data_IF_272214679150
#
_entry.id   IF_272214679150
#
_cell.length_a   1.000
_cell.length_b   1.000
_cell.length_c   1.000
_cell.angle_alpha   90.00
_cell.angle_beta   90.00
_cell.angle_gamma   90.00
#
_symmetry.space_group_name_H-M   'P 1'
#
loop_
_entity.id
_entity.type
_entity.pdbx_description
1 polymer ?
#
# COMPACT_ATOMS: atom_id res chain seq x y z
N UNK A 1 -31.28 -10.01 -5.01
CA UNK A 1 -31.19 -10.38 -3.35
C UNK A 1 -29.80 -11.27 -3.46
N UNK A 2 -28.72 -10.40 -3.28
CA UNK A 2 -27.78 -10.50 -2.75
C UNK A 2 -26.88 -12.09 -3.10
N UNK A 3 -25.62 -11.93 -4.23
CA UNK A 3 -24.59 -13.17 -3.53
C UNK A 3 -23.43 -12.16 -3.73
N UNK A 4 -23.14 -10.98 -3.35
CA UNK A 4 -21.50 -10.76 -3.04
C UNK A 4 -20.63 -10.81 -1.71
N UNK A 5 -21.19 -11.67 -1.14
CA UNK A 5 -20.52 -11.68 0.43
C UNK A 5 -19.45 -12.43 0.94
N UNK A 6 -19.37 -13.75 -0.08
CA UNK A 6 -18.74 -14.94 0.55
C UNK A 6 -16.87 -14.65 1.17
N UNK A 7 -16.41 -13.54 0.26
CA UNK A 7 -14.72 -13.79 0.37
C UNK A 7 -14.32 -12.93 1.68
N UNK A 8 -15.08 -12.20 2.70
CA UNK A 8 -14.25 -11.59 3.67
C UNK A 8 -14.22 -12.43 5.04
N UNK A 9 -15.14 -13.72 4.82
CA UNK A 9 -15.29 -14.50 5.99
C UNK A 9 -14.44 -15.25 6.95
N UNK A 10 -13.25 -15.71 5.97
CA UNK A 10 -11.63 -16.44 6.41
C UNK A 10 -10.80 -15.80 7.45
N UNK A 11 -10.89 -14.79 7.31
CA UNK A 11 -9.92 -13.87 8.10
C UNK A 11 -9.79 -13.53 9.80
N UNK A 12 -9.29 -14.01 10.99
CA UNK A 12 -9.99 -13.86 12.29
C UNK A 12 -8.61 -13.00 12.62
N UNK A 13 -7.72 -12.26 12.39
CA UNK A 13 -6.73 -11.79 13.02
C UNK A 13 -7.19 -10.17 13.41
N UNK A 14 -7.73 -9.84 14.18
CA UNK A 14 -8.15 -8.44 14.47
C UNK A 14 -7.78 -7.60 15.33
N UNK A 15 -5.93 -7.69 15.06
CA UNK A 15 -4.89 -6.71 15.40
C UNK A 15 -4.17 -6.20 14.20
N UNK A 16 -3.41 -4.87 14.10
CA UNK A 16 -2.46 -4.76 13.05
C UNK A 16 -0.98 -6.00 12.47
N UNK A 17 -1.20 -6.67 13.75
CA UNK A 17 -0.11 -7.77 13.82
C UNK A 17 -0.94 -9.49 14.59
N UNK A 18 -0.54 -10.37 13.57
CA UNK A 18 -1.23 -12.02 14.66
C UNK A 18 0.18 -12.02 15.65
N UNK A 19 -0.95 -12.54 16.98
CA UNK A 19 0.09 -12.67 17.69
C UNK A 19 0.98 -13.89 18.12
N UNK A 20 0.87 -15.22 17.44
CA UNK A 20 2.03 -15.83 16.74
C UNK A 20 2.74 -15.37 16.00
N UNK A 21 2.99 -14.33 14.96
CA UNK A 21 4.10 -13.59 14.78
C UNK A 21 4.22 -12.29 15.93
N UNK A 22 3.58 -11.53 16.62
CA UNK A 22 4.04 -10.69 17.88
C UNK A 22 4.87 -11.58 18.89
N UNK A 23 4.95 -12.82 18.68
CA UNK A 23 5.42 -14.03 20.10
C UNK A 23 6.80 -14.41 19.36
N UNK A 24 6.45 -14.74 18.03
CA UNK A 24 7.65 -15.11 16.99
C UNK A 24 9.10 -14.16 17.09
N UNK A 25 8.49 -12.97 16.96
CA UNK A 25 9.28 -11.58 16.60
C UNK A 25 10.01 -11.32 18.33
N UNK A 26 9.26 -11.02 19.10
CA UNK A 26 9.95 -11.28 20.70
C UNK A 26 10.39 -12.33 21.10
N UNK A 27 10.43 -13.14 20.98
CA UNK A 27 11.20 -14.46 21.16
C UNK A 27 12.93 -14.88 20.37
N UNK A 28 12.81 -14.18 19.13
CA UNK A 28 14.25 -13.86 18.38
C UNK A 28 14.59 -12.32 18.25
N UNK A 29 14.32 -11.41 19.47
CA UNK A 29 14.46 -10.30 19.68
C UNK A 29 14.31 -9.25 18.36
N UNK A 30 13.53 -9.74 17.13
CA UNK A 30 13.41 -8.88 15.76
C UNK A 30 12.14 -7.98 16.08
N UNK A 31 12.37 -7.21 16.98
CA UNK A 31 10.76 -6.09 17.33
C UNK A 31 11.93 -4.81 16.32
N UNK A 32 11.13 -4.21 15.81
CA UNK A 32 11.49 -3.09 14.98
C UNK A 32 11.75 -1.53 15.95
N UNK A 33 12.41 -1.00 16.01
CA UNK A 33 12.52 0.29 16.83
C UNK A 33 11.14 1.25 17.19
N UNK A 34 10.68 0.91 15.49
CA UNK A 34 8.95 1.62 15.25
C UNK A 34 7.71 0.96 16.15
N UNK A 35 8.20 -0.33 16.65
CA UNK A 35 7.05 -1.45 17.19
C UNK A 35 7.43 -1.42 18.81
N UNK A 36 8.71 -0.91 19.38
CA UNK A 36 8.97 -0.77 20.55
C UNK A 36 8.45 0.44 21.38
N UNK A 37 7.94 -0.12 22.93
CA UNK A 37 7.83 0.53 24.20
C UNK A 37 8.75 1.55 24.46
N UNK A 38 9.67 1.36 23.69
CA UNK A 38 11.12 2.07 24.31
C UNK A 38 11.79 2.62 22.26
N UNK A 39 11.40 4.37 22.53
CA UNK A 39 11.50 4.86 21.56
C UNK A 39 12.68 5.13 21.78
N UNK A 40 13.88 5.78 22.93
CA UNK A 40 14.63 6.36 23.08
C UNK A 40 15.61 5.36 22.88
N UNK A 41 15.73 4.36 23.13
CA UNK A 41 17.13 3.30 22.94
C UNK A 41 18.05 3.45 21.41
N UNK A 42 19.00 4.06 21.38
CA UNK A 42 19.97 4.24 20.48
C UNK A 42 20.09 3.20 19.75
N UNK A 43 20.20 2.87 18.03
CA UNK A 43 20.33 1.86 17.51
C UNK A 43 21.30 0.49 17.87
N UNK A 44 21.82 1.09 19.02
CA UNK A 44 23.76 0.94 19.29
C UNK A 44 23.70 0.11 20.47
N UNK A 45 22.44 -0.36 21.24
CA UNK A 45 22.36 -1.19 22.47
C UNK A 45 21.44 -2.58 21.69
N UNK A 46 22.24 -3.64 21.92
CA UNK A 46 21.43 -5.23 21.31
C UNK A 46 20.50 -5.37 22.83
N UNK A 47 20.45 -4.63 23.77
CA UNK A 47 18.93 -4.93 24.90
C UNK A 47 17.58 -5.21 23.59
N UNK A 48 17.32 -6.75 23.94
CA UNK A 48 16.03 -7.09 23.47
C UNK A 48 14.74 -5.81 23.54
N UNK A 49 14.69 -5.50 22.51
CA UNK A 49 13.25 -3.91 22.54
C UNK A 49 12.06 -4.93 23.14
N UNK A 50 11.45 -4.59 23.89
CA UNK A 50 10.08 -5.04 24.23
C UNK A 50 9.32 -4.52 23.30
N UNK A 51 8.41 -5.46 22.51
CA UNK A 51 6.99 -5.07 21.75
C UNK A 51 6.17 -4.25 22.43
N UNK A 52 5.91 -3.18 21.77
CA UNK A 52 4.35 -2.55 21.96
C UNK A 52 3.78 -2.86 20.98
N UNK A 53 2.51 -3.92 21.54
CA UNK A 53 1.74 -4.38 21.03
C UNK A 53 0.80 -4.02 20.66
N UNK A 54 0.08 -2.88 20.27
CA UNK A 54 -0.68 -1.63 20.05
C UNK A 54 0.21 -1.16 18.25
N UNK A 55 1.46 -1.17 18.47
CA UNK A 55 2.54 -0.50 17.08
C UNK A 55 2.79 -1.85 16.23
N UNK A 56 2.93 -2.90 16.35
CA UNK A 56 3.24 -4.23 16.37
C UNK A 56 2.41 -4.52 14.93
N UNK A 57 3.02 -3.73 13.67
CA UNK A 57 2.69 -4.41 12.30
C UNK A 57 3.10 -5.76 11.49
N UNK A 58 2.01 -6.57 11.29
CA UNK A 58 2.46 -7.91 10.51
C UNK A 58 3.90 -7.38 9.29
N UNK A 59 4.89 -8.03 9.02
CA UNK A 59 5.56 -7.95 8.18
C UNK A 59 5.79 -9.05 6.78
N UNK A 60 5.89 -7.89 5.76
CA UNK A 60 6.01 -9.01 4.49
C UNK A 60 6.53 -10.32 4.56
N UNK A 61 5.69 -11.10 4.24
CA UNK A 61 6.36 -12.71 4.12
C UNK A 61 6.56 -12.94 2.82
N UNK A 62 7.60 -14.19 2.26
CA UNK A 62 7.00 -14.34 1.02
C UNK A 62 6.63 -15.68 1.26
N UNK A 63 5.68 -16.01 -0.23
CA UNK A 63 5.47 -17.04 -0.04
C UNK A 63 5.77 -17.98 0.16
N UNK A 64 5.60 -19.32 0.63
CA UNK A 64 6.23 -20.43 0.23
C UNK A 64 5.67 -21.30 -0.50
N UNK A 65 6.43 -22.06 -1.53
CA UNK A 65 6.26 -22.20 -2.32
C UNK A 65 4.93 -23.97 -1.88
N UNK A 66 4.12 -23.79 -1.89
CA UNK A 66 3.12 -25.38 -2.23
C UNK A 66 2.48 -25.00 -0.51
N UNK A 67 2.26 -23.92 -0.16
CA UNK A 67 1.23 -23.74 1.08
C UNK A 67 -0.12 -23.31 0.31
N UNK A 68 -1.07 -23.87 0.54
CA UNK A 68 -2.33 -23.91 -0.28
C UNK A 68 -3.66 -22.95 0.92
N UNK A 69 -3.26 -23.42 2.14
CA UNK A 69 -4.06 -22.95 3.25
C UNK A 69 -2.99 -22.08 3.84
N UNK A 70 -3.87 -20.55 4.79
CA UNK A 70 -3.37 -19.78 5.40
C UNK A 70 -4.06 -19.91 6.20
N UNK A 71 -3.40 -19.99 7.49
CA UNK A 71 -4.01 -20.29 8.54
C UNK A 71 -5.45 -18.63 8.62
N UNK A 72 -6.44 -18.47 8.77
CA UNK A 72 -7.25 -17.26 9.28
C UNK A 72 -6.74 -16.75 10.32
N UNK A 73 -6.54 -16.87 11.88
CA UNK A 73 -5.62 -16.52 12.42
C UNK A 73 -4.57 -14.97 12.15
N UNK A 74 -3.84 -15.65 11.14
CA UNK A 74 -2.71 -14.82 10.60
C UNK A 74 -3.04 -14.04 9.32
N UNK A 75 -4.04 -14.01 8.96
CA UNK A 75 -5.10 -12.85 8.13
C UNK A 75 -5.81 -11.56 8.64
N UNK A 76 -5.51 -10.54 8.22
CA UNK A 76 -6.04 -9.34 8.96
C UNK A 76 -7.57 -9.42 7.97
N UNK A 77 -8.82 -8.80 8.24
CA UNK A 77 -10.09 -8.94 7.86
C UNK A 77 -9.62 -7.55 7.42
N UNK A 78 -11.02 -7.06 6.53
CA UNK A 78 -10.69 -5.54 6.11
C UNK A 78 -11.27 -4.73 6.94
N UNK A 79 -11.48 -4.38 7.94
CA UNK A 79 -11.31 -3.31 9.17
C UNK A 79 -10.39 -3.18 9.94
N UNK A 80 -9.37 -4.38 9.83
CA UNK A 80 -8.10 -4.27 10.21
C UNK A 80 -7.42 -3.70 9.60
N UNK A 81 -7.54 -3.84 8.03
CA UNK A 81 -6.15 -3.61 7.59
C UNK A 81 -6.57 -1.82 6.81
N UNK A 82 -7.83 -1.65 7.06
CA UNK A 82 -7.75 -0.47 6.77
C UNK A 82 -7.70 0.66 7.78
N UNK A 83 -8.12 -0.07 9.22
CA UNK A 83 -7.16 1.32 10.40
C UNK A 83 -5.38 0.96 10.14
N UNK A 84 -4.94 0.14 9.59
CA UNK A 84 -3.45 -0.38 9.95
C UNK A 84 -3.35 0.31 8.72
N UNK A 85 -3.71 0.68 7.61
CA UNK A 85 -3.23 2.03 6.35
C UNK A 85 -3.18 2.94 7.21
N UNK A 86 -4.33 3.49 7.68
CA UNK A 86 -4.53 4.95 8.45
C UNK A 86 -3.37 4.82 9.29
N UNK A 87 -3.41 3.98 10.29
CA UNK A 87 -2.14 3.85 11.36
C UNK A 87 -0.32 3.94 10.46
N UNK A 88 -0.46 3.55 9.94
CA UNK A 88 0.63 3.63 9.00
C UNK A 88 1.05 4.85 7.97
N UNK A 89 0.21 5.64 7.25
CA UNK A 89 -0.13 6.76 7.11
C UNK A 89 0.06 7.81 7.85
N UNK A 90 -0.46 7.60 8.92
CA UNK A 90 -0.30 8.78 9.90
C UNK A 90 1.41 9.03 10.55
N UNK A 91 2.07 7.45 10.69
CA UNK A 91 3.44 7.41 11.38
C UNK A 91 4.01 8.06 10.25
N UNK A 92 3.76 8.10 8.43
CA UNK A 92 4.74 8.45 7.84
C UNK A 92 4.73 10.11 7.69
N UNK A 93 3.84 10.75 8.34
CA UNK A 93 3.77 11.93 8.11
C UNK A 93 4.33 12.58 9.29
N UNK A 94 4.35 11.55 11.07
CA UNK A 94 4.03 12.43 12.53
C UNK A 94 5.60 12.01 12.63
N UNK A 95 6.02 11.37 12.41
CA UNK A 95 7.22 10.16 12.62
C UNK A 95 8.36 11.45 13.04
N UNK A 96 8.85 11.05 14.06
CA UNK A 96 10.16 11.76 14.31
C UNK A 96 11.40 11.57 14.03
N UNK A 97 11.47 9.90 13.66
CA UNK A 97 12.28 9.06 12.94
C UNK A 97 12.94 9.56 12.26
N UNK A 98 14.31 9.37 11.04
CA UNK A 98 14.48 9.49 10.13
C UNK A 98 13.50 8.82 8.84
N UNK A 99 13.52 9.26 7.88
CA UNK A 99 12.48 9.28 6.96
C UNK A 99 12.66 7.88 6.40
N UNK A 100 14.49 7.52 6.09
CA UNK A 100 14.78 6.28 6.07
C UNK A 100 13.87 5.02 6.86
N UNK A 101 14.31 5.39 7.79
CA UNK A 101 13.48 3.87 8.77
C UNK A 101 12.11 3.95 8.87
N UNK A 102 11.13 5.02 8.36
CA UNK A 102 9.64 4.97 8.36
C UNK A 102 9.64 4.51 7.15
N UNK A 103 10.31 5.12 5.73
CA UNK A 103 10.08 4.51 4.60
C UNK A 103 10.12 2.87 4.67
N UNK A 104 11.40 2.12 5.22
CA UNK A 104 11.47 0.97 5.23
C UNK A 104 10.52 0.25 5.47
N UNK A 105 10.01 0.41 6.80
CA UNK A 105 8.73 0.14 7.75
C UNK A 105 7.34 -0.02 7.31
N UNK A 106 7.09 1.23 6.60
CA UNK A 106 6.01 1.63 6.06
C UNK A 106 5.63 0.59 4.42
N UNK A 107 6.52 0.69 4.04
CA UNK A 107 6.61 0.05 2.42
C UNK A 107 6.79 -1.39 2.74
N UNK A 108 7.20 -1.76 3.30
CA UNK A 108 7.36 -3.47 3.60
C UNK A 108 5.69 -3.57 4.69
N UNK A 109 5.56 -2.92 5.47
CA UNK A 109 4.33 -3.30 6.02
C UNK A 109 2.76 -3.10 5.08
N UNK A 110 3.05 -2.25 4.16
CA UNK A 110 2.00 -1.80 3.00
C UNK A 110 2.00 -2.68 2.22
N UNK A 111 3.14 -3.66 1.88
CA UNK A 111 3.24 -4.87 1.05
C UNK A 111 2.51 -5.60 1.87
N UNK A 112 2.77 -6.09 3.46
CA UNK A 112 2.18 -7.44 3.69
C UNK A 112 0.29 -7.15 3.79
N UNK A 113 -0.37 -6.13 3.77
CA UNK A 113 -1.58 -5.20 3.74
C UNK A 113 -1.77 -6.11 2.43
N UNK A 114 -1.04 -5.47 1.16
CA UNK A 114 -1.62 -6.33 -0.32
C UNK A 114 -1.18 -7.90 0.07
N UNK A 115 -0.57 -8.26 0.85
CA UNK A 115 -0.28 -9.83 0.15
C UNK A 115 -2.09 -10.32 0.83
N UNK A 116 -2.28 -9.68 2.50
CA UNK A 116 -3.82 -10.46 2.85
C UNK A 116 -4.34 -10.06 1.73
N UNK A 117 -4.52 -9.07 1.35
CA UNK A 117 -5.70 -8.28 0.14
C UNK A 117 -5.82 -9.38 -0.79
N UNK A 118 -4.59 -10.15 -0.99
CA UNK A 118 -4.54 -10.82 -2.38
C UNK A 118 -4.92 -12.44 -1.64
N UNK A 119 -4.41 -12.89 -1.01
CA UNK A 119 -5.44 -14.07 -0.28
C UNK A 119 -6.17 -13.91 0.09
N UNK A 120 -7.16 -12.98 0.63
CA UNK A 120 -8.32 -13.16 0.94
C UNK A 120 -9.34 -12.52 -0.28
N UNK A 121 -8.68 -12.62 -1.62
CA UNK A 121 -9.59 -12.49 -2.67
C UNK A 121 -10.78 -11.16 -2.78
N UNK A 122 -9.67 -9.97 -1.90
CA UNK A 122 -10.56 -9.14 -1.16
C UNK A 122 -11.58 -8.36 -1.98
N UNK A 123 -12.73 -8.18 -1.62
CA UNK A 123 -13.82 -7.60 -2.95
C UNK A 123 -13.30 -6.15 -3.73
N UNK A 124 -13.85 -5.97 -4.46
CA UNK A 124 -13.40 -4.98 -5.47
C UNK A 124 -13.81 -3.29 -4.67
N UNK A 125 -14.75 -3.24 -3.94
CA UNK A 125 -14.83 -1.91 -3.52
C UNK A 125 -13.78 -1.87 -2.48
N UNK A 126 -13.66 -2.85 -1.26
CA UNK A 126 -12.47 -2.68 0.03
C UNK A 126 -11.35 -2.45 -0.64
N UNK A 127 -10.78 -3.22 -2.05
CA UNK A 127 -10.07 -3.21 -2.66
C UNK A 127 -9.32 -1.68 -3.17
N UNK A 128 -10.33 -1.42 -3.41
CA UNK A 128 -10.16 0.21 -4.50
C UNK A 128 -9.77 1.32 -3.14
N UNK A 129 -10.62 1.44 -2.16
CA UNK A 129 -10.51 2.19 -0.81
C UNK A 129 -8.90 1.63 -0.36
N UNK A 130 -8.65 0.71 -0.14
CA UNK A 130 -7.09 0.48 0.53
C UNK A 130 -5.99 0.96 -0.43
N UNK A 131 -6.44 0.47 -2.22
CA UNK A 131 -5.49 1.40 -3.01
C UNK A 131 -5.38 2.63 -2.64
N UNK A 132 -6.22 3.08 -3.20
CA UNK A 132 -6.19 5.05 -3.04
C UNK A 132 -5.79 5.40 -2.16
N UNK A 133 -6.09 4.77 -0.99
CA UNK A 133 -5.14 5.05 0.64
C UNK A 133 -3.74 4.90 0.56
N UNK A 134 -3.24 3.78 0.27
CA UNK A 134 -1.75 3.54 0.32
C UNK A 134 -0.88 4.07 -1.31
N UNK A 135 -1.74 4.35 -2.32
CA UNK A 135 -0.95 4.95 -3.38
C UNK A 135 -0.17 6.46 -3.46
N UNK A 136 -0.62 7.15 -3.07
CA UNK A 136 -0.06 8.50 -2.35
C UNK A 136 1.18 8.01 -1.77
N UNK A 137 1.11 7.25 -0.79
CA UNK A 137 2.69 7.34 0.00
C UNK A 137 3.53 6.98 -0.77
N UNK A 138 3.02 5.90 -2.12
CA UNK A 138 4.56 5.52 -3.02
C UNK A 138 4.57 6.93 -3.56
N UNK A 139 4.13 7.76 -4.30
CA UNK A 139 4.07 8.86 -5.11
C UNK A 139 5.31 9.38 -4.23
N UNK A 140 4.44 9.67 -3.07
CA UNK A 140 5.83 10.90 -1.91
C UNK A 140 6.58 10.23 -1.60
N UNK A 141 6.99 8.91 -1.60
CA UNK A 141 8.14 8.31 -1.06
C UNK A 141 8.99 8.32 -2.22
N UNK A 142 8.75 7.94 -3.27
CA UNK A 142 9.85 8.28 -4.95
C UNK A 142 10.16 9.41 -4.49
N UNK A 143 9.22 10.41 -4.76
CA UNK A 143 9.55 11.53 -5.00
C UNK A 143 10.68 12.46 -3.78
N UNK A 144 10.68 11.99 -2.42
CA UNK A 144 11.68 11.99 -1.33
C UNK A 144 12.54 11.75 -1.31
N UNK A 145 12.82 10.28 -2.20
CA UNK A 145 13.82 9.28 -1.80
C UNK A 145 14.59 9.64 -3.31
N UNK A 146 14.35 9.86 -3.73
CA UNK A 146 14.75 10.68 -5.40
C UNK A 146 15.30 11.81 -5.11
N UNK A 147 14.64 13.09 -4.67
CA UNK A 147 14.92 13.80 -4.47
C UNK A 147 15.85 14.24 -3.39
N UNK A 148 16.35 13.47 -1.97
CA UNK A 148 16.57 13.52 -1.10
C UNK A 148 17.31 12.14 -0.85
N UNK A 149 18.75 11.70 -1.20
CA UNK A 149 19.60 10.73 -0.71
C UNK A 149 18.86 9.97 0.60
N UNK A 150 18.39 8.90 -0.03
CA UNK A 150 17.51 8.14 1.10
C UNK A 150 18.36 6.69 1.16
N UNK A 151 19.13 5.99 2.31
CA UNK A 151 20.11 5.17 2.19
C UNK A 151 19.01 3.96 2.55
N UNK A 152 18.91 3.19 2.12
CA UNK A 152 18.17 1.69 2.17
C UNK A 152 16.52 1.70 0.92
N UNK A 153 16.62 3.14 -0.38
CA UNK A 153 15.64 2.61 -0.83
C UNK A 153 16.56 2.55 -2.45
N UNK A 154 15.64 1.13 -2.60
CA UNK A 154 16.10 0.38 -3.79
C UNK A 154 15.07 0.49 -4.36
N UNK A 155 15.16 2.08 -5.68
CA UNK A 155 14.41 2.21 -7.04
C UNK A 155 13.48 1.42 -7.46
N UNK A 156 13.86 -0.15 -7.67
CA UNK A 156 14.00 -0.93 -8.82
C UNK A 156 12.37 -1.63 -7.81
N UNK A 157 12.79 -2.05 -6.31
CA UNK A 157 11.80 -2.51 -5.87
C UNK A 157 10.66 -1.63 -5.78
N UNK A 158 10.84 -0.26 -5.77
CA UNK A 158 9.92 0.96 -4.79
C UNK A 158 9.13 0.58 -6.25
N UNK A 159 9.69 1.26 -7.56
CA UNK A 159 9.26 1.17 -8.63
C UNK A 159 7.76 -0.20 -9.20
N UNK A 160 8.27 -1.41 -8.77
CA UNK A 160 8.03 -2.38 -8.94
C UNK A 160 6.07 -2.56 -8.34
N UNK A 161 6.80 -2.03 -6.87
CA UNK A 161 5.50 -1.96 -5.76
C UNK A 161 4.32 -1.38 -5.99
N UNK A 162 4.99 0.12 -6.53
CA UNK A 162 3.84 1.39 -7.47
C UNK A 162 3.55 0.79 -8.31
N UNK A 163 4.02 0.14 -9.36
CA UNK A 163 3.42 -0.50 -10.61
C UNK A 163 2.17 -1.74 -10.15
N UNK A 164 2.64 -2.71 -9.52
CA UNK A 164 1.76 -3.64 -8.84
C UNK A 164 0.74 -2.72 -7.99
N UNK A 165 0.35 -2.21 -7.00
CA UNK A 165 -0.66 -1.27 -6.98
C UNK A 165 -1.57 -1.11 -7.82
N UNK A 166 -0.89 0.34 -9.02
CA UNK A 166 -1.54 0.90 -9.87
C UNK A 166 -2.40 -0.03 -10.98
N UNK A 167 -1.54 -0.94 -10.94
CA UNK A 167 -2.00 -2.15 -11.96
C UNK A 167 -3.62 -3.10 -11.75
N UNK A 168 -3.46 -3.40 -10.16
CA UNK A 168 -4.60 -4.07 -9.28
C UNK A 168 -5.18 -2.99 -9.79
N UNK A 169 -5.42 -1.30 -8.69
CA UNK A 169 -5.87 -0.36 -9.26
C UNK A 169 -6.54 -0.22 -9.92
N UNK A 170 -6.01 0.03 -11.58
CA UNK A 170 -6.61 -0.31 -12.67
C UNK A 170 -7.99 -0.62 -12.75
N UNK A 171 -7.21 -1.97 -12.66
CA UNK A 171 -8.74 -2.71 -13.00
C UNK A 171 -10.01 -2.62 -11.63
N UNK A 172 -10.08 -2.39 -10.39
CA UNK A 172 -10.86 -2.26 -10.21
C UNK A 172 -11.39 -1.06 -10.25
N UNK A 173 -10.53 0.28 -10.82
CA UNK A 173 -11.34 1.18 -11.07
C UNK A 173 -12.32 1.34 -11.98
N UNK A 174 -11.86 0.90 -13.22
CA UNK A 174 -12.74 -0.02 -14.08
C UNK A 174 -13.64 -0.69 -14.01
N UNK A 175 -13.80 -1.28 -13.36
CA UNK A 175 -14.78 -2.08 -12.63
C UNK A 175 -16.52 -1.37 -11.79
N UNK A 176 -15.52 -0.55 -11.35
CA UNK A 176 -16.61 0.53 -10.42
C UNK A 176 -16.84 1.62 -10.83
N UNK A 177 -16.13 2.65 -11.98
CA UNK A 177 -16.27 4.05 -12.34
C UNK A 177 -16.46 5.00 -11.47
N UNK A 178 -15.36 4.79 -10.46
CA UNK A 178 -15.37 6.11 -9.38
C UNK A 178 -14.32 6.84 -9.98
N UNK A 179 -14.73 8.12 -9.55
CA UNK A 179 -13.56 9.43 -10.00
C UNK A 179 -12.52 9.45 -8.71
N UNK A 180 -11.59 9.54 -9.10
CA UNK A 180 -10.27 9.62 -8.46
C UNK A 180 -8.87 10.13 -8.93
N UNK A 181 -8.54 10.93 -8.15
CA UNK A 181 -7.26 11.74 -8.27
C UNK A 181 -6.13 10.81 -8.80
N UNK A 182 -6.20 9.81 -8.35
CA UNK A 182 -5.34 8.55 -8.70
C UNK A 182 -5.15 8.22 -10.04
N UNK A 183 -6.51 8.30 -10.59
CA UNK A 183 -6.12 8.47 -11.87
C UNK A 183 -5.75 9.11 -12.93
N UNK A 184 -5.26 10.63 -12.07
CA UNK A 184 -4.31 11.67 -12.78
C UNK A 184 -2.38 10.81 -12.35
N UNK A 185 -2.35 10.08 -11.41
CA UNK A 185 -1.29 10.12 -11.03
C UNK A 185 -0.71 8.98 -12.08
N UNK A 186 -1.58 8.10 -12.07
CA UNK A 186 -1.71 7.20 -13.38
C UNK A 186 -1.21 7.68 -14.37
N UNK A 187 -2.31 8.50 -14.90
CA UNK A 187 -1.90 9.33 -16.53
C UNK A 187 -0.29 9.45 -16.81
N UNK A 188 0.11 10.71 -15.32
CA UNK A 188 1.32 10.94 -15.51
C UNK A 188 2.40 10.41 -15.49
N UNK A 189 2.80 9.22 -14.49
CA UNK A 189 3.42 7.58 -14.27
C UNK A 189 3.80 7.12 -16.27
N UNK A 190 3.05 7.41 -16.81
CA UNK A 190 2.72 6.38 -17.81
C UNK A 190 2.77 7.43 -19.28
N UNK A 191 2.76 8.54 -18.97
CA UNK A 191 2.41 9.67 -20.18
C UNK A 191 3.36 9.62 -21.14
N UNK A 192 4.84 8.54 -21.05
CA UNK A 192 5.09 7.59 -22.05
C UNK A 192 5.02 6.89 -23.15
N UNK A 193 3.85 6.55 -22.16
CA UNK A 193 3.42 5.01 -22.91
C UNK A 193 1.84 5.06 -23.81
N UNK A 194 2.04 4.51 -25.09
CA UNK A 194 0.94 5.08 -26.17
C UNK A 194 -0.22 4.19 -25.64
N UNK A 195 -0.35 3.46 -24.44
CA UNK A 195 -1.22 2.61 -24.11
C UNK A 195 -2.09 3.43 -23.54
N UNK A 196 -1.54 4.68 -22.55
CA UNK A 196 -2.33 5.63 -21.85
C UNK A 196 -3.24 6.98 -22.20
N UNK A 197 -2.77 6.88 -23.52
CA UNK A 197 -3.93 7.28 -24.10
C UNK A 197 -5.05 6.88 -24.78
N UNK A 198 -5.46 5.62 -25.03
CA UNK A 198 -6.55 4.57 -25.15
C UNK A 198 -6.94 4.80 -23.27
N UNK A 199 -6.20 4.35 -22.43
CA UNK A 199 -6.77 4.62 -20.93
C UNK A 199 -7.32 6.37 -20.90
N UNK A 200 -6.31 7.19 -21.28
CA UNK A 200 -7.21 8.67 -21.18
C UNK A 200 -8.89 8.67 -21.55
N UNK A 201 -8.55 8.49 -23.06
CA UNK A 201 -9.82 8.42 -24.16
C UNK A 201 -11.32 7.62 -23.42
N UNK A 202 -10.84 6.51 -22.87
CA UNK A 202 -12.05 5.78 -21.99
C UNK A 202 -12.32 6.44 -21.21
N UNK A 203 -10.95 7.05 -20.36
CA UNK A 203 -11.76 7.62 -18.84
C UNK A 203 -12.05 8.87 -18.50
N UNK A 204 -12.33 9.91 -19.91
CA UNK A 204 -12.54 11.02 -19.64
C UNK A 204 -14.34 11.52 -18.85
N UNK A 205 -14.98 10.54 -18.75
CA UNK A 205 -16.09 11.03 -17.94
C UNK A 205 -15.62 10.42 -16.70
N UNK A 206 -14.77 9.91 -16.37
CA UNK A 206 -14.62 9.77 -14.42
C UNK A 206 -13.85 10.13 -14.37
N UNK A 207 -12.69 10.86 -14.80
CA UNK A 207 -11.78 11.92 -14.49
C UNK A 207 -12.49 13.21 -14.05
N UNK A 208 -11.60 13.66 -12.86
CA UNK A 208 -11.97 14.49 -11.85
C UNK A 208 -12.35 16.05 -12.63
N UNK A 209 -13.14 16.79 -12.66
CA UNK A 209 -13.72 18.18 -13.66
C UNK A 209 -12.63 18.51 -13.50
N UNK A 210 -11.79 19.30 -12.96
CA UNK A 210 -10.37 19.83 -13.22
C UNK A 210 -9.38 19.69 -14.66
N UNK A 211 -9.81 18.73 -14.61
CA UNK A 211 -8.82 17.85 -16.00
C UNK A 211 -9.57 17.04 -16.97
N UNK A 212 -10.92 17.63 -17.41
CA UNK A 212 -11.60 17.73 -18.30
C UNK A 212 -10.68 18.92 -19.57
N UNK A 213 -10.22 20.17 -18.49
CA UNK A 213 -9.75 21.08 -19.48
C UNK A 213 -8.63 21.19 -19.91
N UNK A 214 -7.74 20.16 -19.34
CA UNK A 214 -6.10 19.57 -20.08
C UNK A 214 -6.75 18.72 -20.89
N UNK A 215 -7.63 18.00 -20.45
CA UNK A 215 -8.25 17.21 -21.91
C UNK A 215 -8.40 17.70 -23.20
N UNK A 216 -8.79 18.78 -23.50
CA UNK A 216 -9.21 19.13 -24.80
C UNK A 216 -7.75 20.13 -25.16
N UNK A 217 -6.60 19.99 -24.35
CA UNK A 217 -5.26 20.04 -24.99
C UNK A 217 -4.93 19.21 -25.86
N UNK A 218 -5.08 17.96 -25.46
CA UNK A 218 -4.13 16.98 -25.68
C UNK A 218 -5.32 16.47 -27.60
N UNK A 219 -6.72 16.70 -27.30
CA UNK A 219 -7.50 16.46 -28.57
C UNK A 219 -7.16 17.76 -29.88
N UNK A 220 -6.72 18.92 -29.49
CA UNK A 220 -6.35 19.88 -30.11
C UNK A 220 -5.10 19.13 -31.08
N UNK A 221 -4.29 18.89 -30.30
CA UNK A 221 -2.98 18.31 -30.84
C UNK A 221 -3.20 17.12 -32.07
N UNK A 222 -4.12 16.89 -32.13
CA UNK A 222 -5.04 15.95 -33.58
C UNK A 222 -5.11 16.95 -34.44
N UNK A 223 -5.62 18.14 -34.54
CA UNK A 223 -6.04 18.49 -35.55
C UNK A 223 -4.59 19.29 -36.51
N UNK A 224 -3.75 19.30 -36.19
CA UNK A 224 -2.21 19.84 -36.82
C UNK A 224 -1.65 18.67 -37.48
N UNK A 225 -1.87 17.19 -37.87
CA UNK A 225 -1.38 16.75 -38.58
C UNK A 225 -2.66 15.82 -39.05
#
# INVERSE_FOLDING_TARGET
>A
MNTLSEADDNATCMTMCPEAEIRFRESRCLIHPLESSDQTASTSSSKSRRADHSRMVKVYSRPAAGRDDVDPSQLRPFPVLKRTVSYLLRLANESTASWTLVYEFVADRLRAIRQDMIIQRMNPLHTLELLEAMIPFYFIAEYRCESRHCPGYDRKLHSTQLEECLCRWKEVFLLIGSSSDISLCYLLRNADKTETYQDYTEWKTQLPPRLRSVVGLLDGCRQLH
#
